data_IF_547468630490
#
_entry.id   IF_547468630490
#
_cell.length_a   1.000
_cell.length_b   1.000
_cell.length_c   1.000
_cell.angle_alpha   90.00
_cell.angle_beta   90.00
_cell.angle_gamma   90.00
#
_symmetry.space_group_name_H-M   'P 1'
#
loop_
_entity.id
_entity.type
_entity.pdbx_description
1 polymer ?
#
# COMPACT_ATOMS: atom_id res chain seq x y z
N UNK A 1 2.27 34.87 -1.10
CA UNK A 1 1.29 33.58 -1.41
C UNK A 1 1.80 32.38 -1.48
N UNK A 2 3.01 32.50 -2.12
CA UNK A 2 3.48 31.36 -3.07
C UNK A 2 4.30 29.56 -2.61
N UNK A 3 4.39 29.58 -1.25
CA UNK A 3 4.83 28.62 -0.53
C UNK A 3 3.87 27.87 -0.15
N UNK A 4 2.81 27.96 0.22
CA UNK A 4 1.54 26.96 0.67
C UNK A 4 1.38 26.11 -0.71
N UNK A 5 1.36 26.70 -1.65
CA UNK A 5 1.11 26.38 -3.46
C UNK A 5 2.41 24.65 -3.43
N UNK A 6 3.64 25.56 -3.08
CA UNK A 6 4.72 24.89 -3.42
C UNK A 6 4.69 23.30 -2.58
N UNK A 7 4.16 23.59 -1.44
CA UNK A 7 4.22 22.56 -0.07
C UNK A 7 3.50 21.56 -0.39
N UNK A 8 2.45 22.18 -0.91
CA UNK A 8 0.83 20.91 -1.65
C UNK A 8 1.19 19.96 -2.42
N UNK A 9 1.72 20.94 -3.81
CA UNK A 9 2.39 20.20 -4.98
C UNK A 9 3.66 18.93 -4.67
N UNK A 10 4.49 19.18 -3.72
CA UNK A 10 5.26 18.50 -3.11
C UNK A 10 5.24 17.41 -2.24
N UNK A 11 4.33 17.64 -1.22
CA UNK A 11 3.90 16.38 -0.75
C UNK A 11 2.94 15.30 -1.11
N UNK A 12 2.14 15.86 -2.30
CA UNK A 12 1.14 15.28 -3.21
C UNK A 12 2.01 14.09 -3.87
N UNK A 13 3.23 14.73 -4.36
CA UNK A 13 4.07 14.07 -5.36
C UNK A 13 4.84 13.12 -4.41
N UNK A 14 5.31 13.57 -3.23
CA UNK A 14 5.75 12.43 -2.19
C UNK A 14 4.80 11.14 -2.15
N UNK A 15 3.57 11.17 -1.60
CA UNK A 15 2.50 10.39 -1.76
C UNK A 15 2.38 9.56 -2.75
N UNK A 16 2.40 10.60 -4.62
CA UNK A 16 2.04 9.53 -4.76
C UNK A 16 3.07 8.95 -5.72
N UNK A 17 4.19 8.98 -5.30
CA UNK A 17 5.85 8.29 -5.56
C UNK A 17 5.78 6.95 -4.34
N UNK A 18 5.31 7.48 -3.06
CA UNK A 18 5.40 6.09 -2.26
C UNK A 18 4.32 5.09 -2.72
N UNK A 19 3.06 5.91 -3.07
CA UNK A 19 2.13 4.93 -3.44
C UNK A 19 2.34 4.01 -4.35
N UNK A 20 2.88 4.21 -5.77
CA UNK A 20 3.38 3.75 -7.12
C UNK A 20 4.61 2.64 -6.31
N UNK A 21 5.51 3.10 -5.87
CA UNK A 21 6.50 2.19 -5.38
C UNK A 21 6.21 1.45 -4.61
N UNK A 22 5.16 1.48 -3.48
CA UNK A 22 4.49 0.57 -2.81
C UNK A 22 4.02 -0.56 -3.77
N UNK A 23 3.14 -0.70 -4.15
CA UNK A 23 2.19 -0.79 -5.62
C UNK A 23 3.35 -1.75 -6.32
N UNK A 24 4.32 -1.38 -6.89
CA UNK A 24 5.76 -2.05 -7.57
C UNK A 24 5.92 -3.23 -6.95
N UNK A 25 6.35 -2.92 -5.63
CA UNK A 25 7.08 -3.50 -4.97
C UNK A 25 6.24 -5.28 -4.59
N UNK A 26 5.19 -4.80 -4.36
CA UNK A 26 3.89 -6.04 -3.98
C UNK A 26 3.32 -6.60 -5.33
N UNK A 27 2.86 -5.94 -6.12
CA UNK A 27 2.86 -7.01 -8.12
C UNK A 27 4.00 -7.84 -7.80
N UNK A 28 5.08 -7.93 -7.49
CA UNK A 28 6.58 -8.44 -7.87
C UNK A 28 6.63 -9.72 -6.47
N UNK A 29 5.59 -9.69 -5.82
CA UNK A 29 5.96 -10.79 -4.90
C UNK A 29 5.16 -11.76 -5.34
N UNK A 30 5.83 -13.04 -5.60
CA UNK A 30 4.94 -14.46 -5.94
C UNK A 30 3.93 -14.66 -5.36
N UNK A 31 2.46 -15.41 -5.85
CA UNK A 31 1.61 -15.35 -5.40
C UNK A 31 1.94 -16.42 -4.08
N UNK A 32 2.63 -17.61 -4.27
CA UNK A 32 2.96 -18.53 -3.03
C UNK A 32 3.54 -17.93 -2.04
N UNK A 33 4.37 -16.94 -2.01
CA UNK A 33 4.81 -15.91 -0.66
C UNK A 33 3.37 -15.82 -0.15
N UNK A 34 2.27 -14.75 -0.97
CA UNK A 34 1.25 -14.70 0.06
C UNK A 34 0.71 -15.74 0.05
N UNK A 35 0.13 -16.76 -0.28
CA UNK A 35 -0.20 -18.11 0.40
C UNK A 35 0.44 -18.69 1.81
N UNK A 36 1.77 -18.26 2.01
CA UNK A 36 2.56 -18.85 2.92
C UNK A 36 2.74 -17.84 4.04
N UNK A 37 2.39 -16.29 3.57
CA UNK A 37 2.64 -15.67 4.91
C UNK A 37 1.43 -14.60 5.40
N UNK A 38 0.34 -14.75 4.27
CA UNK A 38 -1.30 -14.52 4.84
C UNK A 38 -2.42 -15.52 4.76
N UNK A 39 -2.09 -16.67 5.22
CA UNK A 39 -2.57 -18.13 5.23
C UNK A 39 -4.01 -17.78 5.19
N UNK A 40 -4.76 -16.80 5.68
CA UNK A 40 -5.90 -16.19 6.00
C UNK A 40 -6.47 -15.96 4.10
N UNK A 41 -5.81 -15.30 3.68
CA UNK A 41 -6.65 -15.89 1.97
C UNK A 41 -6.63 -17.24 1.36
N UNK A 42 -6.83 -17.66 2.36
CA UNK A 42 -6.85 -19.00 1.73
C UNK A 42 -7.98 -19.19 1.90
N UNK A 43 -8.82 -18.76 2.73
CA UNK A 43 -9.78 -18.61 3.97
C UNK A 43 -11.20 -17.49 2.92
N UNK A 44 -10.45 -16.58 2.29
CA UNK A 44 -11.08 -15.44 1.22
C UNK A 44 -11.51 -14.23 2.77
N UNK A 45 -10.35 -14.54 3.22
CA UNK A 45 -10.64 -13.11 4.47
C UNK A 45 -9.38 -12.44 4.13
N UNK A 46 -10.11 -10.84 4.69
CA UNK A 46 -9.19 -9.67 3.98
C UNK A 46 -7.87 -9.95 5.27
N UNK A 47 -6.57 -9.40 4.76
CA UNK A 47 -5.13 -9.17 5.09
C UNK A 47 -4.17 -7.66 5.20
N UNK A 48 -3.74 -7.98 5.83
CA UNK A 48 -2.62 -7.17 5.90
C UNK A 48 -1.19 -7.52 5.06
N UNK A 49 -0.78 -6.69 4.41
CA UNK A 49 0.29 -6.61 3.57
C UNK A 49 1.39 -6.80 4.40
N UNK A 50 2.27 -7.60 4.51
CA UNK A 50 3.44 -7.42 5.54
C UNK A 50 4.72 -6.89 5.08
N UNK A 51 5.15 -5.90 5.58
CA UNK A 51 6.32 -5.37 5.64
C UNK A 51 7.52 -5.55 5.07
N UNK A 52 7.82 -6.66 5.41
CA UNK A 52 8.92 -7.30 4.40
C UNK A 52 8.92 -7.43 2.98
N UNK A 53 7.51 -7.17 2.32
CA UNK A 53 6.88 -7.20 0.97
C UNK A 53 7.13 -5.78 0.08
N UNK A 54 7.33 -5.07 1.06
CA UNK A 54 7.66 -3.40 0.52
C UNK A 54 9.06 -2.65 1.40
N UNK A 55 9.73 -3.41 1.26
CA UNK A 55 11.54 -3.29 2.01
C UNK A 55 11.40 -1.59 1.67
N UNK A 56 12.00 -1.65 0.78
CA UNK A 56 12.27 -0.10 0.22
C UNK A 56 11.46 1.13 0.28
N UNK A 57 9.98 0.83 -0.48
CA UNK A 57 8.60 1.62 0.38
C UNK A 57 9.31 1.98 1.90
N UNK A 58 9.04 1.30 3.09
CA UNK A 58 9.65 1.26 3.82
C UNK A 58 10.83 2.11 4.46
N UNK A 59 11.94 1.84 3.84
CA UNK A 59 13.37 3.17 4.32
C UNK A 59 12.67 4.64 3.31
N UNK A 60 11.67 4.21 2.15
CA UNK A 60 11.39 6.35 1.88
C UNK A 60 10.24 6.55 3.26
N UNK A 61 9.70 6.08 3.44
CA UNK A 61 8.76 6.29 4.46
C UNK A 61 9.84 7.10 5.77
N UNK A 62 10.60 6.32 6.54
CA UNK A 62 11.87 6.71 7.46
C UNK A 62 12.89 7.84 7.09
N UNK A 63 12.98 7.83 5.64
CA UNK A 63 13.58 8.96 5.23
C UNK A 63 12.61 10.28 5.19
N UNK A 64 11.45 10.51 5.18
CA UNK A 64 10.14 11.39 4.92
C UNK A 64 9.81 11.31 6.16
N UNK A 65 9.94 10.82 7.47
CA UNK A 65 9.99 11.00 8.76
C UNK A 65 10.94 12.11 9.38
N UNK A 66 12.17 12.17 8.63
CA UNK A 66 13.23 12.68 9.30
C UNK A 66 12.96 14.25 8.98
N UNK A 67 12.02 14.48 7.66
CA UNK A 67 11.79 16.05 7.35
C UNK A 67 10.47 16.58 8.31
N UNK A 68 9.75 15.63 9.49
CA UNK A 68 8.79 16.23 9.99
C UNK A 68 7.57 15.88 9.65
N UNK A 69 7.70 15.30 8.07
CA UNK A 69 6.38 14.55 7.51
C UNK A 69 5.87 13.66 7.68
N UNK A 70 5.34 13.67 8.84
CA UNK A 70 4.18 12.05 8.75
C UNK A 70 3.25 11.79 7.48
N UNK A 71 3.47 10.59 6.79
CA UNK A 71 2.80 9.80 5.42
C UNK A 71 2.43 8.85 6.58
N UNK A 72 1.17 8.06 6.16
CA UNK A 72 0.78 7.20 6.84
C UNK A 72 0.24 6.09 5.52
N UNK A 73 0.72 4.87 5.38
CA UNK A 73 0.20 3.76 4.92
C UNK A 73 -1.14 3.30 5.51
N UNK A 74 -1.87 3.04 5.16
CA UNK A 74 -2.67 1.76 5.32
C UNK A 74 -3.08 0.75 3.47
N UNK A 75 -2.73 -0.15 4.13
CA UNK A 75 -2.98 -1.55 2.91
C UNK A 75 -4.02 -2.62 3.06
N UNK A 76 -5.10 -3.20 2.42
CA UNK A 76 -5.46 -4.18 2.50
C UNK A 76 -5.46 -5.80 1.51
N UNK A 77 -5.51 -6.70 1.87
CA UNK A 77 -5.53 -7.53 0.29
C UNK A 77 -6.46 -8.64 0.73
N UNK A 78 -7.10 -8.94 -0.39
CA UNK A 78 -7.85 -9.94 -0.35
C UNK A 78 -7.41 -10.85 -1.51
N UNK A 79 -8.29 -12.35 -1.62
CA UNK A 79 -8.31 -13.33 -2.07
C UNK A 79 -9.21 -13.61 -2.79
N UNK A 80 -9.13 -14.57 -4.03
CA UNK A 80 -10.23 -15.45 -4.84
C UNK A 80 -9.42 -16.88 -4.62
N UNK A 81 -10.14 -17.86 -3.81
CA UNK A 81 -9.36 -18.64 -4.32
C UNK A 81 -10.71 -20.03 -4.87
N UNK A 82 -9.87 -20.79 -5.63
CA UNK A 82 -10.46 -21.83 -6.16
C UNK A 82 -10.71 -23.14 -5.86
N UNK A 83 -11.56 -23.81 -6.19
CA UNK A 83 -12.06 -25.61 -5.64
C UNK A 83 -11.02 -26.36 -5.16
N UNK A 84 -9.60 -25.84 -6.23
CA UNK A 84 -8.30 -26.91 -5.67
C UNK A 84 -7.49 -25.98 -4.43
N UNK A 85 -8.36 -24.77 -3.80
CA UNK A 85 -7.76 -24.50 -2.29
C UNK A 85 -6.17 -23.48 -3.26
N UNK A 86 -6.26 -22.92 -4.40
CA UNK A 86 -5.35 -22.03 -4.68
C UNK A 86 -5.73 -20.60 -4.80
N UNK A 87 -5.30 -19.37 -4.89
CA UNK A 87 -5.55 -18.24 -5.36
C UNK A 87 -5.09 -18.19 -6.75
N UNK A 88 -6.20 -17.62 -6.94
CA UNK A 88 -6.59 -17.46 -8.47
C UNK A 88 -6.73 -16.02 -9.33
N UNK A 89 -7.30 -14.86 -7.75
CA UNK A 89 -6.87 -13.55 -7.88
C UNK A 89 -6.38 -13.09 -6.54
N UNK A 90 -5.51 -11.64 -6.44
CA UNK A 90 -5.43 -10.84 -5.36
C UNK A 90 -6.05 -9.61 -6.15
N UNK A 91 -6.67 -9.02 -5.17
CA UNK A 91 -6.58 -7.52 -4.72
C UNK A 91 -5.97 -7.23 -3.76
N UNK A 92 -5.19 -5.97 -4.20
CA UNK A 92 -4.66 -5.00 -3.06
C UNK A 92 -4.88 -3.56 -3.65
N UNK A 93 -5.18 -2.74 -2.39
CA UNK A 93 -5.85 -1.74 -2.06
C UNK A 93 -4.43 -1.31 -1.27
N UNK A 94 -4.29 0.35 -1.38
CA UNK A 94 -3.10 1.12 -0.40
C UNK A 94 -4.01 2.64 -1.02
N UNK A 95 -3.58 3.07 0.73
CA UNK A 95 -3.73 4.43 0.78
C UNK A 95 -2.36 5.22 1.86
N UNK A 96 -2.02 6.12 0.76
CA UNK A 96 -1.08 7.06 1.81
C UNK A 96 -1.86 8.15 2.41
N UNK A 97 -2.27 8.48 3.24
CA UNK A 97 -2.24 9.48 4.29
C UNK A 97 -1.59 10.76 4.74
N UNK A 98 -1.63 12.33 4.49
CA UNK A 98 -0.98 12.73 5.11
C UNK A 98 -1.33 14.27 5.76
N UNK A 99 -1.12 15.44 6.75
CA UNK A 99 -1.05 16.40 6.57
C UNK A 99 -0.08 17.76 6.19
N UNK A 100 -0.98 19.12 5.21
CA UNK A 100 -0.41 19.76 5.24
C UNK A 100 0.95 20.26 6.15
N UNK A 101 0.79 20.25 6.76
CA UNK A 101 1.17 20.84 8.38
C UNK A 101 1.14 20.12 9.14
N UNK A 102 2.56 19.45 10.02
CA UNK A 102 2.28 19.00 11.57
C UNK A 102 2.43 17.32 11.27
N UNK A 103 1.96 16.69 12.22
CA UNK A 103 2.07 15.62 12.68
C UNK A 103 0.72 14.29 13.04
N UNK A 104 0.43 13.05 12.93
CA UNK A 104 -0.95 12.22 13.02
C UNK A 104 -1.63 13.07 14.15
N UNK A 105 -1.20 13.47 14.93
CA UNK A 105 -1.94 14.04 16.26
C UNK A 105 -2.35 15.52 16.39
N UNK A 106 -1.94 16.33 15.09
CA UNK A 106 -2.17 17.44 14.44
C UNK A 106 -3.51 17.83 14.07
N UNK A 107 -4.77 18.10 15.38
CA UNK A 107 -6.21 18.56 15.02
C UNK A 107 -6.35 19.54 14.42
N UNK A 108 -5.58 20.41 14.08
CA UNK A 108 -5.72 21.85 13.07
C UNK A 108 -5.87 21.49 11.60
N UNK A 109 -4.98 20.58 11.39
CA UNK A 109 -5.26 20.57 9.90
C UNK A 109 -5.80 19.12 9.24
N UNK A 110 -6.71 19.88 7.68
CA UNK A 110 -7.11 17.91 7.42
C UNK A 110 -6.11 17.48 6.79
N UNK A 111 -7.06 15.69 7.02
CA UNK A 111 -6.26 14.70 6.21
C UNK A 111 -6.07 14.81 4.64
N UNK A 112 -5.39 14.44 4.36
CA UNK A 112 -5.15 14.23 2.71
C UNK A 112 -4.87 12.78 2.40
N UNK A 113 -5.18 12.01 1.59
CA UNK A 113 -5.24 10.87 1.14
C UNK A 113 -5.10 10.86 -0.18
N UNK A 114 -3.97 9.14 -1.00
CA UNK A 114 -4.16 9.07 -1.69
C UNK A 114 -4.54 7.82 -2.05
N UNK A 115 -4.93 6.96 -2.94
CA UNK A 115 -5.56 5.12 -2.95
C UNK A 115 -5.23 4.75 -4.42
N UNK A 116 -4.51 3.94 -4.15
CA UNK A 116 -4.44 3.12 -5.16
C UNK A 116 -5.06 1.40 -5.39
N UNK A 117 -5.07 0.89 -6.24
CA UNK A 117 -6.26 -0.34 -6.38
C UNK A 117 -5.44 -1.37 -7.27
N UNK A 118 -5.14 -2.61 -7.12
CA UNK A 118 -4.23 -3.64 -8.21
C UNK A 118 -4.99 -4.52 -8.06
N UNK A 119 -5.51 -5.57 -9.43
CA UNK A 119 -5.60 -7.05 -9.27
C UNK A 119 -4.53 -7.35 -10.15
N UNK A 120 -4.26 -8.74 -9.42
CA UNK A 120 -3.54 -9.65 -9.72
C UNK A 120 -3.81 -10.70 -9.94
N UNK A 121 -3.55 -11.22 -11.21
CA UNK A 121 -4.16 -12.93 -11.68
C UNK A 121 -3.24 -14.14 -11.43
N UNK A 122 -3.46 -14.98 -10.99
CA UNK A 122 -2.12 -16.42 -10.83
C UNK A 122 -2.36 -17.05 -12.41
N UNK A 123 -1.52 -17.00 -13.21
CA UNK A 123 -1.64 -17.46 -14.47
C UNK A 123 -1.15 -19.04 -14.14
N UNK A 124 -1.01 -19.85 -13.31
CA UNK A 124 -0.28 -20.74 -13.11
C UNK A 124 -1.31 -21.47 -12.03
N UNK A 125 -2.63 -21.10 -11.28
CA UNK A 125 -3.18 -21.63 -11.08
C UNK A 125 -4.55 -22.20 -12.05
N UNK A 126 -4.88 -23.47 -11.22
CA UNK A 126 -5.69 -24.30 -11.97
C UNK A 126 -6.45 -23.68 -12.53
N UNK A 127 -7.08 -23.62 -14.60
CA UNK A 127 -8.48 -23.24 -14.76
C UNK A 127 -9.40 -23.91 -14.41
N UNK A 128 -10.88 -23.53 -14.13
CA UNK A 128 -12.08 -24.72 -13.79
C UNK A 128 -12.21 -25.05 -15.18
#
# INVERSE_FOLDING_TARGET
PSATTTVKVGNYAKASDLLAKFMEEVKHVPMKIYEEKIPQLLAGEEGKIPEEFYPDTLKSFVELKKEDKEFWLDNTIKAEVNKYNQIVELGISAQITWKERGNKEATSEPDRSLRDYALIFNSEAKQD
#
